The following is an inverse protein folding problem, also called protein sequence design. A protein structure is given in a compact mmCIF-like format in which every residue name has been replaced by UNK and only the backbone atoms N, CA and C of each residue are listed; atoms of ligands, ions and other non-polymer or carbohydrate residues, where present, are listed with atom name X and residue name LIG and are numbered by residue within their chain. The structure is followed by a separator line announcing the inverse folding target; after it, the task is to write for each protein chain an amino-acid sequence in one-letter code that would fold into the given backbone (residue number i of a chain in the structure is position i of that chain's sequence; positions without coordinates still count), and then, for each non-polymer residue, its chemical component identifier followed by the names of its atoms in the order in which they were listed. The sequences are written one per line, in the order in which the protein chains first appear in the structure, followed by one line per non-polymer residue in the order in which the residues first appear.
data_IF_087040485220
#
_entry.id   IF_087040485220
#
_cell.length_a   1.000
_cell.length_b   1.000
_cell.length_c   1.000
_cell.angle_alpha   90.00
_cell.angle_beta   90.00
_cell.angle_gamma   90.00
#
_symmetry.space_group_name_H-M   'P 1'
#
loop_
_entity.id
_entity.type
_entity.pdbx_description
1 polymer ?
#
# COMPACT_ATOMS: atom_id res chain seq x y z
N UNK A 1 -8.14 6.71 6.77
CA UNK A 1 -8.36 8.16 6.44
C UNK A 1 -7.02 9.03 6.01
N UNK A 2 -5.98 8.97 6.67
CA UNK A 2 -4.73 9.47 6.61
C UNK A 2 -4.25 10.03 5.17
N UNK A 3 -4.38 8.58 4.42
CA UNK A 3 -3.98 8.53 3.13
C UNK A 3 -4.98 9.20 2.12
N UNK A 4 -6.07 9.77 2.30
CA UNK A 4 -6.90 10.26 1.64
C UNK A 4 -6.69 12.44 1.42
N UNK A 5 -6.26 12.56 3.33
CA UNK A 5 -6.33 13.66 3.13
C UNK A 5 -4.79 13.65 2.40
N UNK A 6 -3.82 12.74 2.39
CA UNK A 6 -2.42 13.05 2.09
C UNK A 6 -2.56 13.12 0.33
N UNK A 7 -3.42 12.62 -0.24
CA UNK A 7 -4.27 12.90 -1.45
C UNK A 7 -4.84 13.96 -1.79
N UNK A 8 -5.64 14.44 -0.87
CA UNK A 8 -6.19 15.96 -1.39
C UNK A 8 -5.20 17.09 -1.25
N UNK A 9 -4.12 17.03 -0.23
CA UNK A 9 -3.17 18.11 -0.23
C UNK A 9 -1.87 17.65 -1.31
N UNK A 10 -2.23 16.61 -1.51
CA UNK A 10 -1.26 16.77 -3.29
C UNK A 10 -1.67 17.64 -4.51
N UNK A 11 -3.01 17.12 -4.42
CA UNK A 11 -4.08 17.87 -5.44
C UNK A 11 -4.01 19.43 -5.25
N UNK A 12 -4.00 19.60 -3.72
CA UNK A 12 -4.30 21.67 -3.54
C UNK A 12 -2.45 21.49 -4.11
N UNK A 13 -1.80 21.24 -3.59
CA UNK A 13 -0.36 22.14 -4.09
C UNK A 13 0.00 21.90 -5.26
N UNK A 14 -0.42 20.86 -6.16
CA UNK A 14 -0.66 21.11 -7.70
C UNK A 14 -1.28 21.92 -8.61
N UNK A 15 -2.42 22.61 -7.57
CA UNK A 15 -3.26 23.48 -7.82
C UNK A 15 -2.95 25.20 -7.83
N UNK A 16 -2.43 25.14 -6.90
CA UNK A 16 -1.79 26.22 -6.43
C UNK A 16 -0.13 26.47 -6.61
N UNK A 17 0.84 25.61 -6.63
CA UNK A 17 1.40 25.95 -7.14
C UNK A 17 2.14 25.16 -8.27
N UNK A 18 1.15 24.51 -9.46
CA UNK A 18 1.75 24.45 -10.61
C UNK A 18 2.91 23.26 -10.59
N UNK A 19 2.44 22.58 -9.17
CA UNK A 19 4.08 21.44 -9.03
C UNK A 19 3.18 20.64 -8.49
N UNK A 20 4.23 19.02 -8.64
CA UNK A 20 3.92 17.84 -8.07
C UNK A 20 5.00 17.49 -6.78
N UNK A 21 4.10 16.85 -6.02
CA UNK A 21 4.92 16.14 -4.85
C UNK A 21 5.56 15.03 -5.53
N UNK A 22 6.91 15.15 -4.86
CA UNK A 22 7.66 13.64 -5.51
C UNK A 22 7.05 12.01 -4.95
N UNK A 23 6.48 12.36 -3.94
CA UNK A 23 6.36 11.41 -3.05
C UNK A 23 5.04 11.25 -1.98
N UNK A 24 3.30 10.10 -1.88
CA UNK A 24 2.98 10.11 -1.35
C UNK A 24 2.90 8.42 -0.72
N UNK A 25 2.62 8.35 0.39
CA UNK A 25 2.71 6.92 0.52
C UNK A 25 0.99 6.52 1.38
N UNK A 26 0.71 5.33 0.86
CA UNK A 26 -0.79 5.20 1.48
C UNK A 26 -0.49 4.13 2.67
N UNK A 27 -1.13 4.32 3.42
CA UNK A 27 -0.74 2.52 4.49
C UNK A 27 -2.20 2.25 4.28
N UNK A 28 -2.71 1.57 3.83
CA UNK A 28 -4.11 0.97 3.81
C UNK A 28 -5.50 2.05 4.03
N UNK A 29 -5.17 3.27 2.57
CA UNK A 29 -6.46 3.71 2.69
C UNK A 29 -7.48 3.02 2.92
N UNK A 30 -8.39 3.96 2.69
CA UNK A 30 -10.01 3.64 3.62
C UNK A 30 -10.95 3.40 2.31
N UNK A 31 -12.23 1.97 2.50
CA UNK A 31 -12.54 1.91 1.50
C UNK A 31 -14.24 2.84 1.75
N UNK A 32 -14.35 2.62 2.54
CA UNK A 32 -15.71 3.51 2.98
C UNK A 32 -15.98 4.70 2.85
N UNK A 33 -16.67 4.86 2.13
CA UNK A 33 -17.23 6.08 1.39
C UNK A 33 -16.09 6.68 0.55
N UNK A 34 -14.94 5.98 -0.05
CA UNK A 34 -14.61 6.25 -1.25
C UNK A 34 -14.11 5.42 -2.04
N UNK A 35 -14.39 4.09 -1.72
CA UNK A 35 -13.79 3.26 -2.58
C UNK A 35 -14.53 3.47 -4.47
N UNK A 36 -15.83 4.16 -4.37
CA UNK A 36 -16.30 4.51 -5.73
C UNK A 36 -16.20 6.07 -6.42
N UNK A 37 -15.87 6.62 -5.24
CA UNK A 37 -15.16 8.22 -5.95
C UNK A 37 -14.43 8.24 -6.98
N UNK A 38 -14.94 9.37 -7.94
CA UNK A 38 -13.71 10.05 -8.42
C UNK A 38 -12.46 10.32 -7.86
N UNK A 39 -11.65 10.40 -8.95
CA UNK A 39 -10.31 10.79 -8.41
C UNK A 39 -10.35 11.81 -7.67
N UNK A 40 -11.18 12.48 -8.07
CA UNK A 40 -11.00 14.04 -7.82
C UNK A 40 -11.62 14.07 -6.32
N UNK A 41 -12.10 13.22 -5.67
CA UNK A 41 -12.94 12.84 -4.42
C UNK A 41 -12.09 11.90 -3.33
N UNK A 42 -11.08 11.61 -3.22
CA UNK A 42 -10.23 10.21 -3.40
C UNK A 42 -8.62 10.86 -3.09
N UNK A 43 -8.06 9.86 -2.62
CA UNK A 43 -6.34 10.12 -2.90
C UNK A 43 -6.35 8.84 -4.45
N UNK A 44 -5.55 9.56 -5.16
CA UNK A 44 -5.23 8.72 -6.79
C UNK A 44 -3.94 8.82 -6.84
N UNK A 45 -3.37 8.47 -7.92
CA UNK A 45 -2.34 7.89 -8.15
C UNK A 45 -1.81 9.05 -9.20
N UNK A 46 -2.39 10.27 -9.52
CA UNK A 46 -2.09 11.38 -9.90
C UNK A 46 -1.80 12.66 -9.03
N UNK A 47 -1.70 12.07 -7.50
CA UNK A 47 -1.67 12.95 -6.63
C UNK A 47 0.11 13.32 -6.61
N UNK A 48 0.79 12.84 -6.32
CA UNK A 48 2.47 12.96 -6.36
C UNK A 48 3.04 11.93 -7.63
N UNK A 49 4.43 12.07 -8.01
CA UNK A 49 4.78 11.37 -8.95
C UNK A 49 4.96 9.96 -8.43
N UNK A 50 5.35 9.72 -7.02
CA UNK A 50 5.20 8.10 -6.89
C UNK A 50 3.95 7.88 -5.75
N UNK A 51 3.24 7.48 -6.18
CA UNK A 51 1.68 6.83 -5.08
C UNK A 51 2.13 5.77 -4.60
N UNK A 52 2.48 5.08 -3.37
CA UNK A 52 2.88 3.62 -2.94
C UNK A 52 1.74 3.68 -2.01
N UNK A 53 1.19 2.40 -2.20
CA UNK A 53 0.04 1.65 -1.28
C UNK A 53 0.81 0.52 -0.24
N UNK A 54 0.19 0.51 0.75
CA UNK A 54 0.36 -0.64 1.40
C UNK A 54 -1.03 -1.12 2.11
N UNK A 55 -1.20 -2.42 1.29
CA UNK A 55 -2.51 -2.98 1.79
C UNK A 55 -2.98 -4.22 2.25
N UNK A 56 -3.51 -4.26 3.41
CA UNK A 56 -3.77 -5.37 3.87
C UNK A 56 -5.15 -5.32 4.30
N UNK A 57 -5.97 -4.73 4.13
CA UNK A 57 -7.60 -5.08 3.96
C UNK A 57 -8.76 -4.72 3.31
N UNK A 58 -8.13 -4.71 1.74
CA UNK A 58 -8.27 -4.30 0.88
C UNK A 58 -10.03 -4.58 0.92
N UNK A 59 -10.51 -5.46 1.51
CA UNK A 59 -12.26 -5.38 0.98
C UNK A 59 -13.06 -5.22 2.09
N UNK A 60 -12.51 -4.52 3.09
CA UNK A 60 -14.07 -3.81 4.02
C UNK A 60 -13.01 -2.75 4.15
N UNK A 61 -12.19 -2.10 5.45
CA UNK A 61 -11.93 -0.57 6.00
C UNK A 61 -10.59 -0.31 5.18
N UNK A 62 -9.80 -1.15 4.41
CA UNK A 62 -8.91 -1.01 2.87
C UNK A 62 -9.78 -0.73 1.87
N UNK A 63 -9.14 0.13 0.81
CA UNK A 63 -9.52 0.49 -0.21
C UNK A 63 -9.68 -0.28 -1.08
N UNK A 64 -10.55 -1.05 -2.03
CA UNK A 64 -10.48 -2.31 -2.98
C UNK A 64 -9.63 -2.42 -3.99
N UNK A 65 -9.85 -0.78 -4.97
CA UNK A 65 -9.27 -0.79 -5.91
C UNK A 65 -7.69 -0.49 -5.59
N UNK A 66 -6.90 -0.61 -6.87
CA UNK A 66 -5.33 -0.52 -6.61
C UNK A 66 -5.21 1.09 -7.20
N UNK A 67 -5.05 2.11 -6.45
CA UNK A 67 -5.54 3.43 -6.28
C UNK A 67 -3.46 4.25 -6.51
N UNK A 68 -2.71 3.53 -6.36
CA UNK A 68 -1.02 4.23 -6.18
C UNK A 68 -0.11 3.51 -7.64
N UNK A 69 0.19 4.87 -7.83
CA UNK A 69 1.25 4.46 -8.65
C UNK A 69 1.57 2.70 -8.43
N UNK A 70 2.29 2.22 -7.19
CA UNK A 70 3.11 1.12 -6.76
C UNK A 70 1.91 1.04 -5.63
N UNK A 71 1.13 -0.43 -5.92
CA UNK A 71 0.36 -1.20 -4.47
C UNK A 71 0.95 -2.35 -4.38
N UNK A 72 1.22 -2.68 -2.81
CA UNK A 72 1.91 -3.79 -2.15
C UNK A 72 1.18 -3.99 -1.40
N UNK A 73 0.29 -5.55 -2.13
CA UNK A 73 -0.65 -6.31 -1.12
C UNK A 73 0.18 -7.19 -0.57
N UNK A 74 -0.42 -7.21 1.03
CA UNK A 74 0.40 -7.99 2.15
C UNK A 74 -0.61 -8.93 1.94
N UNK A 75 -0.15 -10.30 2.08
CA UNK A 75 -0.34 -11.84 2.28
C UNK A 75 -1.69 -11.84 1.68
N UNK A 76 -2.11 -11.10 0.32
CA UNK A 76 -3.10 -10.77 -0.67
C UNK A 76 -4.59 -10.00 0.11
N UNK A 77 -3.62 -9.19 0.95
CA UNK A 77 -4.74 -8.02 1.08
C UNK A 77 -5.89 -7.67 1.73
N UNK A 78 -5.85 -9.46 2.34
CA UNK A 78 -6.83 -10.02 3.40
C UNK A 78 -6.82 -10.10 4.45
N UNK A 79 -7.55 -10.09 5.67
CA UNK A 79 -7.72 -10.67 7.12
C UNK A 79 -7.09 -12.30 7.31
N UNK A 80 -6.59 -12.46 8.33
CA UNK A 80 -6.18 -11.71 9.28
C UNK A 80 -4.50 -11.75 8.86
N UNK A 81 -3.95 -10.92 9.40
CA UNK A 81 -2.76 -10.58 9.22
C UNK A 81 -1.72 -11.26 9.89
N UNK A 82 -0.60 -11.46 9.87
CA UNK A 82 -0.17 -12.60 11.07
C UNK A 82 0.03 -12.11 11.95
N UNK A 83 0.91 -11.04 12.02
CA UNK A 83 0.97 -10.11 13.70
C UNK A 83 -0.54 -9.95 14.48
N UNK A 84 -1.76 -10.61 14.06
CA UNK A 84 -2.73 -10.59 14.60
C UNK A 84 -3.82 -11.42 14.31
N UNK A 85 -4.31 -11.91 15.95
CA UNK A 85 -5.30 -12.92 16.10
C UNK A 85 -6.82 -12.47 16.12
N UNK A 86 -7.58 -13.76 15.90
CA UNK A 86 -8.71 -14.64 14.71
C UNK A 86 -9.54 -14.25 16.75
N UNK A 87 -9.43 -13.16 17.21
CA UNK A 87 -10.44 -13.33 18.36
C UNK A 87 -11.98 -13.12 18.41
N UNK A 88 -12.12 -11.66 17.45
CA UNK A 88 -13.77 -11.21 17.05
C UNK A 88 -13.16 -10.69 15.72
N UNK A 89 -14.39 -10.26 14.74
CA UNK A 89 -13.97 -10.09 13.15
C UNK A 89 -13.29 -8.60 13.46
N UNK A 90 -14.03 -7.51 14.71
CA UNK A 90 -14.16 -6.32 14.96
C UNK A 90 -12.23 -6.11 14.99
N UNK A 91 -11.90 -6.69 15.96
CA UNK A 91 -10.74 -6.76 16.77
C UNK A 91 -9.65 -7.07 15.84
N UNK A 92 -10.08 -8.33 15.19
CA UNK A 92 -8.80 -9.20 14.10
C UNK A 92 -8.74 -8.16 13.07
N UNK A 93 -9.74 -7.62 12.58
CA UNK A 93 -10.22 -6.40 11.03
C UNK A 93 -9.26 -4.88 11.40
N UNK A 94 -9.46 -4.62 12.64
CA UNK A 94 -8.87 -3.41 13.40
C UNK A 94 -7.02 -3.44 13.23
N UNK A 95 -6.63 -4.74 13.90
CA UNK A 95 -5.26 -5.17 13.81
C UNK A 95 -4.90 -4.97 12.87
N UNK A 96 -5.47 -5.71 11.67
CA UNK A 96 -4.71 -6.28 10.66
C UNK A 96 -4.81 -4.86 9.58
N UNK A 97 -6.15 -3.59 10.11
CA UNK A 97 -5.69 -2.82 9.17
C UNK A 97 -4.57 -1.53 9.44
N UNK A 98 -4.24 -1.65 11.03
CA UNK A 98 -3.24 -0.88 11.53
C UNK A 98 -1.76 -1.39 11.29
N UNK A 99 -1.65 -2.93 11.01
CA UNK A 99 -0.38 -3.81 11.00
C UNK A 99 0.49 -3.06 9.73
N UNK A 100 0.00 -2.19 9.00
CA UNK A 100 0.67 -1.74 7.63
C UNK A 100 1.39 -0.66 7.92
N UNK A 101 0.93 -0.08 9.23
CA UNK A 101 2.10 1.03 10.16
C UNK A 101 3.91 0.48 10.46
N UNK A 102 3.40 -0.73 11.08
CA UNK A 102 4.30 -1.99 11.68
C UNK A 102 4.97 -1.96 10.36
N UNK A 103 4.73 -2.37 9.33
CA UNK A 103 5.48 -2.80 8.18
C UNK A 103 6.44 -1.66 7.79
N UNK A 104 5.31 -0.48 7.55
CA UNK A 104 5.94 0.60 7.10
C UNK A 104 7.48 1.05 7.77
N UNK A 105 6.70 1.27 9.46
CA UNK A 105 8.26 1.94 10.07
C UNK A 105 9.53 0.77 10.08
N UNK A 106 9.42 -0.66 10.31
CA UNK A 106 9.95 -1.92 9.92
C UNK A 106 11.07 -1.62 8.82
N UNK A 107 10.38 -0.90 7.45
CA UNK A 107 11.17 -0.97 6.60
C UNK A 107 12.28 0.34 6.47
N UNK A 108 12.11 1.11 7.39
CA UNK A 108 12.88 2.38 7.54
C UNK A 108 14.32 1.70 7.77
N UNK A 109 14.36 0.56 8.23
CA UNK A 109 15.93 -0.05 8.55
C UNK A 109 16.18 -0.67 7.23
N UNK A 110 17.15 -0.38 6.11
CA UNK A 110 17.53 -1.25 5.37
C UNK A 110 17.89 -2.62 5.42
N UNK A 111 18.27 -3.02 6.49
CA UNK A 111 18.33 -4.24 6.52
C UNK A 111 17.27 -5.29 6.69
N UNK A 112 15.33 -4.69 6.96
CA UNK A 112 14.50 -5.11 6.57
C UNK A 112 13.96 -5.30 5.53
N UNK A 113 14.07 -5.96 4.53
CA UNK A 113 13.52 -6.20 3.04
C UNK A 113 12.30 -6.80 2.68
N UNK A 114 11.52 -6.05 2.55
CA UNK A 114 10.14 -6.39 2.37
C UNK A 114 10.27 -6.44 0.78
N UNK A 115 10.77 -7.63 0.19
CA UNK A 115 10.54 -7.97 -1.17
C UNK A 115 9.16 -8.28 -1.75
N UNK A 116 8.69 -7.83 -3.20
CA UNK A 116 7.84 -8.02 -3.37
C UNK A 116 7.37 -8.30 -4.77
N UNK A 117 7.14 -9.30 -5.49
CA UNK A 117 7.44 -9.63 -6.78
C UNK A 117 5.67 -8.89 -7.05
N UNK A 118 5.70 -8.65 -8.85
CA UNK A 118 4.61 -8.58 -10.12
C UNK A 118 5.37 -9.59 -11.03
N UNK A 119 4.36 -10.78 -11.18
CA UNK A 119 4.39 -11.78 -12.62
C UNK A 119 3.55 -10.71 -13.83
N UNK A 120 2.70 -10.06 -13.34
CA UNK A 120 2.00 -9.58 -14.51
C UNK A 120 2.05 -8.12 -14.98
N UNK A 121 2.17 -7.97 -16.75
CA UNK A 121 2.25 -6.64 -17.33
C UNK A 121 0.97 -5.82 -16.81
N UNK A 122 1.36 -4.57 -17.27
CA UNK A 122 0.39 -2.99 -16.92
C UNK A 122 -1.40 -3.60 -18.06
N UNK A 123 -0.91 -4.81 -18.81
CA UNK A 123 -2.21 -5.25 -19.50
C UNK A 123 -2.75 -6.70 -18.49
N UNK A 124 -2.15 -6.64 -17.13
CA UNK A 124 -2.88 -8.36 -16.68
C UNK A 124 -2.34 -9.67 -17.43
N UNK A 125 -1.20 -9.42 -18.39
CA UNK A 125 -0.16 -10.65 -19.04
C UNK A 125 0.74 -11.10 -18.15
N UNK A 126 0.72 -11.82 -17.71
CA UNK A 126 1.83 -13.06 -16.99
C UNK A 126 2.87 -13.05 -18.26
N UNK A 127 4.19 -12.58 -17.34
CA UNK A 127 5.25 -12.23 -17.50
C UNK A 127 6.69 -12.57 -15.88
N UNK A 128 7.64 -12.74 -16.24
CA UNK A 128 8.43 -12.78 -15.65
C UNK A 128 8.24 -11.62 -14.57
N UNK A 129 8.62 -12.33 -13.05
CA UNK A 129 8.48 -11.36 -12.21
C UNK A 129 9.19 -10.48 -12.11
N UNK A 130 9.05 -9.09 -11.72
CA UNK A 130 9.95 -7.81 -11.20
C UNK A 130 9.74 -8.39 -9.51
N UNK A 131 10.73 -7.77 -9.36
CA UNK A 131 10.86 -7.77 -7.68
C UNK A 131 10.91 -6.18 -7.57
N UNK A 132 10.07 -5.73 -6.36
CA UNK A 132 10.41 -4.27 -5.64
C UNK A 132 10.39 -4.25 -4.24
N UNK A 133 10.71 -3.20 -3.45
CA UNK A 133 10.95 -3.23 -2.25
C UNK A 133 9.72 -2.73 -2.06
N UNK A 134 8.79 -2.67 -0.69
CA UNK A 134 7.86 -2.16 -0.22
C UNK A 134 8.15 -1.14 1.05
N UNK A 135 7.47 -0.43 1.31
CA UNK A 135 7.76 0.75 2.71
C UNK A 135 8.72 1.92 1.76
N UNK A 136 9.85 1.95 3.07
CA UNK A 136 10.45 3.44 2.80
C UNK A 136 11.41 3.45 1.82
N UNK A 137 11.67 2.07 0.93
CA UNK A 137 12.53 2.14 -0.08
C UNK A 137 11.66 1.81 -1.12
N UNK A 138 10.44 2.00 -1.01
CA UNK A 138 9.64 2.12 -2.26
C UNK A 138 9.94 2.96 -3.72
N UNK A 139 10.16 4.14 -3.27
CA UNK A 139 10.29 5.41 -4.13
C UNK A 139 11.86 5.39 -5.05
N UNK A 140 12.57 4.42 -4.32
CA UNK A 140 13.60 4.33 -4.85
C UNK A 140 13.73 3.21 -6.74
N UNK A 141 12.65 2.66 -6.08
CA UNK A 141 12.26 1.64 -7.53
C UNK A 141 10.72 1.69 -8.03
N UNK A 142 10.14 2.66 -8.59
CA UNK A 142 8.76 3.26 -8.85
C UNK A 142 8.19 1.70 -9.98
N UNK A 143 8.04 1.15 -9.29
CA UNK A 143 7.12 -0.21 -9.98
C UNK A 143 5.04 -0.10 -9.87
N UNK A 144 4.74 -0.25 -11.56
CA UNK A 144 3.84 0.04 -12.07
C UNK A 144 2.76 -1.24 -11.63
N UNK A 145 1.71 -0.76 -11.11
CA UNK A 145 0.10 -1.39 -10.76
C UNK A 145 0.47 -3.03 -9.45
N UNK A 146 0.62 -3.83 -9.39
CA UNK A 146 0.17 -4.51 -8.27
C UNK A 146 1.56 -5.48 -8.24
N UNK A 147 1.46 -5.45 -6.84
CA UNK A 147 3.08 -6.59 -6.26
C UNK A 147 2.60 -7.01 -5.03
N UNK A 148 3.02 -8.45 -5.06
CA UNK A 148 2.03 -9.27 -3.63
C UNK A 148 3.67 -9.43 -2.89
N UNK A 149 3.31 -9.82 -1.42
CA UNK A 149 4.59 -9.94 0.03
C UNK A 149 4.07 -10.73 0.83
N UNK A 150 4.70 -11.99 1.42
CA UNK A 150 3.89 -11.96 2.61
C UNK A 150 5.26 -11.36 3.56
N UNK A 151 4.35 -11.47 4.58
CA UNK A 151 5.12 -11.23 5.87
C UNK A 151 5.16 -12.10 7.37
N UNK A 152 5.85 -11.69 7.98
CA UNK A 152 5.92 -12.89 9.73
C UNK A 152 5.10 -12.04 10.22
N UNK A 153 4.85 -12.68 11.42
CA UNK A 153 4.01 -12.15 12.85
C UNK A 153 4.60 -11.60 13.36
N UNK A 154 5.94 -11.98 13.62
CA UNK A 154 7.10 -11.09 14.93
C UNK A 154 7.87 -9.45 14.40
N UNK A 155 8.51 -9.19 14.88
CA UNK A 155 9.29 -7.86 14.23
C UNK A 155 10.90 -8.62 13.58
N UNK A 156 11.41 -8.27 12.61
CA UNK A 156 10.75 -7.16 12.01
C UNK A 156 9.82 -7.40 10.75
N UNK A 157 9.23 -8.23 11.04
CA UNK A 157 8.08 -8.74 9.85
C UNK A 157 8.43 -9.21 8.31
N UNK A 158 9.55 -8.55 7.99
CA UNK A 158 10.23 -8.96 6.88
C UNK A 158 9.89 -10.25 6.43
N UNK A 159 10.25 -11.15 5.40
CA UNK A 159 9.97 -12.59 5.60
C UNK A 159 10.79 -12.46 4.12
N UNK A 160 12.05 -13.67 4.73
CA UNK A 160 12.87 -14.28 3.70
C UNK A 160 12.68 -14.88 2.35
N UNK A 161 12.47 -15.09 0.94
CA UNK A 161 12.04 -15.97 0.24
C UNK A 161 11.05 -16.88 0.55
N UNK A 162 10.53 -17.20 -0.39
CA UNK A 162 9.48 -18.21 -0.73
C UNK A 162 9.82 -19.57 -1.27
#
# INVERSE_FOLDING_TARGET
LGAHVSGFAGKRFQEEYDLKLYRITCLDPAGPLFNYNKPTARLDRTDADVVDCILSTRYLYGHIKLIGTANFIVNGGTVVQPPCKWEDFRTAYFCSHVSVVKYFNSSCDDWNIFEAESCYDRNGVERNCNGARMGFPASRYPTFHEMHLGVNEDYPYAKEEW
#
